data_IF_162483627332
#
_entry.id   IF_162483627332
#
_cell.length_a   1.000
_cell.length_b   1.000
_cell.length_c   1.000
_cell.angle_alpha   90.00
_cell.angle_beta   90.00
_cell.angle_gamma   90.00
#
_symmetry.space_group_name_H-M   'P 1'
#
loop_
_entity.id
_entity.type
_entity.pdbx_description
1 polymer ?
#
# COMPACT_ATOMS: atom_id res chain seq x y z
N UNK A 1 -19.40 13.20 9.04
CA UNK A 1 -19.11 11.96 9.32
C UNK A 1 -19.56 10.99 9.41
N UNK A 2 -21.30 10.51 9.95
CA UNK A 2 -20.97 9.33 9.65
C UNK A 2 -21.88 8.69 8.51
N UNK A 3 -21.16 9.25 7.05
CA UNK A 3 -21.32 9.03 5.83
C UNK A 3 -19.97 7.63 5.14
N UNK A 4 -19.37 8.21 6.16
CA UNK A 4 -17.96 7.33 5.51
C UNK A 4 -17.83 5.95 6.40
N UNK A 5 -18.45 6.16 7.61
CA UNK A 5 -18.29 5.45 8.50
C UNK A 5 -18.72 4.26 7.93
N UNK A 6 -20.48 4.74 7.79
CA UNK A 6 -21.38 4.00 7.21
C UNK A 6 -20.95 3.19 5.88
N UNK A 7 -20.36 3.87 4.97
CA UNK A 7 -19.14 2.86 3.82
C UNK A 7 -18.79 2.06 3.97
N UNK A 8 -17.99 2.87 4.87
CA UNK A 8 -16.70 1.73 5.37
C UNK A 8 -17.22 0.13 6.29
N UNK A 9 -18.19 0.41 6.68
CA UNK A 9 -18.85 -0.78 7.40
C UNK A 9 -19.48 -1.53 6.25
N UNK A 10 -19.86 -1.10 5.09
CA UNK A 10 -20.93 -1.90 3.66
C UNK A 10 -19.70 -2.64 3.17
N UNK A 11 -17.96 -1.63 3.19
CA UNK A 11 -17.61 -2.19 2.45
C UNK A 11 -16.48 -3.71 3.46
N UNK A 12 -16.73 -3.43 4.37
CA UNK A 12 -16.49 -4.98 5.47
C UNK A 12 -17.41 -5.89 5.13
N UNK A 13 -18.55 -5.59 5.32
CA UNK A 13 -19.61 -6.81 5.14
C UNK A 13 -19.76 -7.28 3.89
N UNK A 14 -19.29 -6.56 2.65
CA UNK A 14 -18.76 -7.11 1.46
C UNK A 14 -17.28 -7.99 1.96
N UNK A 15 -16.82 -7.43 2.06
CA UNK A 15 -15.27 -8.69 2.53
C UNK A 15 -15.81 -9.90 3.26
N UNK A 16 -16.85 -10.06 3.59
CA UNK A 16 -17.18 -11.47 4.56
C UNK A 16 -18.30 -12.18 3.82
N UNK A 17 -18.90 -11.03 3.03
CA UNK A 17 -19.78 -12.09 1.99
C UNK A 17 -18.71 -12.33 0.48
N UNK A 18 -18.19 -12.18 0.11
CA UNK A 18 -16.82 -12.34 -0.78
C UNK A 18 -15.90 -13.91 0.03
N UNK A 19 -15.45 -13.45 1.64
CA UNK A 19 -15.04 -14.83 2.41
C UNK A 19 -15.72 -16.27 2.22
N UNK A 20 -17.60 -15.70 2.18
CA UNK A 20 -18.57 -17.01 2.45
C UNK A 20 -18.70 -17.26 0.93
N UNK A 21 -18.64 -16.51 -0.02
CA UNK A 21 -18.75 -17.02 -1.36
C UNK A 21 -17.22 -18.07 -1.97
N UNK A 22 -16.32 -17.26 -1.72
CA UNK A 22 -14.82 -18.65 -1.93
C UNK A 22 -15.18 -19.62 -0.92
N UNK A 23 -16.00 -20.16 0.02
CA UNK A 23 -16.11 -21.78 0.67
C UNK A 23 -17.35 -22.32 -0.33
N UNK A 24 -17.87 -21.09 -0.72
CA UNK A 24 -19.00 -22.00 -1.59
C UNK A 24 -18.30 -23.50 -3.11
N UNK A 25 -18.47 -24.49 -2.91
CA UNK A 25 -18.28 -25.55 -3.72
C UNK A 25 -17.99 -25.34 -5.09
N UNK A 26 -19.02 -24.39 -5.65
CA UNK A 26 -19.89 -24.01 -6.86
C UNK A 26 -18.25 -22.97 -7.37
N UNK A 27 -18.45 -22.04 -6.60
CA UNK A 27 -17.32 -21.46 -7.06
C UNK A 27 -16.20 -21.37 -6.54
N UNK A 28 -15.70 -22.32 -5.86
CA UNK A 28 -14.29 -23.41 -5.59
C UNK A 28 -13.76 -23.83 -6.84
N UNK A 29 -15.08 -24.72 -7.49
CA UNK A 29 -14.87 -25.52 -8.98
C UNK A 29 -14.59 -24.51 -10.16
N UNK A 30 -14.68 -23.38 -10.04
CA UNK A 30 -14.83 -22.65 -11.45
C UNK A 30 -13.43 -21.49 -10.95
N UNK A 31 -12.43 -21.68 -11.41
CA UNK A 31 -10.79 -20.80 -11.24
C UNK A 31 -10.87 -19.24 -11.27
N UNK A 32 -11.91 -19.50 -12.73
CA UNK A 32 -11.98 -17.97 -13.15
C UNK A 32 -12.61 -17.14 -12.50
N UNK A 33 -13.57 -17.31 -11.83
CA UNK A 33 -14.67 -16.76 -10.70
C UNK A 33 -14.07 -16.56 -9.49
N UNK A 34 -13.11 -17.53 -8.90
CA UNK A 34 -12.42 -17.71 -7.60
C UNK A 34 -11.39 -16.76 -7.82
N UNK A 35 -10.67 -16.67 -8.67
CA UNK A 35 -9.82 -15.27 -9.10
C UNK A 35 -9.98 -14.07 -9.15
N UNK A 36 -11.14 -13.83 -9.78
CA UNK A 36 -11.59 -12.64 -9.79
C UNK A 36 -12.54 -12.14 -7.97
N UNK A 37 -13.10 -12.99 -7.34
CA UNK A 37 -13.82 -13.08 -6.16
C UNK A 37 -12.33 -12.76 -4.99
N UNK A 38 -11.29 -13.61 -5.33
CA UNK A 38 -10.09 -13.05 -4.74
C UNK A 38 -9.68 -11.49 -4.05
N UNK A 39 -9.72 -11.71 -5.71
CA UNK A 39 -8.84 -10.50 -6.27
C UNK A 39 -9.62 -8.54 -5.25
N UNK A 40 -10.77 -9.30 -5.45
CA UNK A 40 -12.41 -8.31 -4.97
C UNK A 40 -11.87 -8.31 -3.43
N UNK A 41 -11.67 -9.46 -2.61
CA UNK A 41 -11.80 -9.36 -1.61
C UNK A 41 -10.34 -8.83 -1.05
N UNK A 42 -8.91 -8.97 -2.10
CA UNK A 42 -8.12 -8.71 -1.66
C UNK A 42 -7.95 -7.65 -1.24
N UNK A 43 -8.59 -6.75 -2.33
CA UNK A 43 -8.48 -4.65 -2.79
C UNK A 43 -9.00 -4.42 -1.25
N UNK A 44 -9.90 -4.87 -0.93
CA UNK A 44 -10.75 -4.22 0.30
C UNK A 44 -10.28 -5.31 1.86
N UNK A 45 -9.50 -5.87 1.84
CA UNK A 45 -9.06 -6.51 2.95
C UNK A 45 -8.47 -5.76 4.43
N UNK A 46 -7.85 -4.99 3.66
CA UNK A 46 -7.14 -4.05 4.73
C UNK A 46 -8.06 -2.79 5.34
N UNK A 47 -9.07 -2.63 4.49
CA UNK A 47 -9.96 -1.74 5.09
C UNK A 47 -11.10 -2.17 6.10
N UNK A 48 -11.67 -3.49 5.46
CA UNK A 48 -11.98 -4.10 6.38
C UNK A 48 -11.54 -4.76 8.07
N UNK A 49 -10.00 -4.84 7.86
CA UNK A 49 -9.58 -4.67 8.64
C UNK A 49 -9.21 -3.56 9.60
N UNK A 50 -9.14 -2.86 9.28
CA UNK A 50 -8.90 -1.48 10.08
C UNK A 50 -10.31 -0.83 10.60
N UNK A 51 -11.49 -1.00 9.68
CA UNK A 51 -12.77 -1.23 10.34
C UNK A 51 -12.83 -1.68 11.18
N UNK A 52 -12.89 -2.68 11.22
CA UNK A 52 -13.24 -4.12 12.63
C UNK A 52 -12.04 -3.78 13.85
N UNK A 53 -11.20 -3.22 13.95
CA UNK A 53 -10.52 -2.92 14.99
C UNK A 53 -10.96 -1.60 15.64
N UNK A 54 -11.37 -0.67 14.23
CA UNK A 54 -11.96 0.83 14.70
C UNK A 54 -13.14 0.47 16.08
N UNK A 55 -14.32 -0.23 15.18
CA UNK A 55 -15.33 -0.82 15.77
C UNK A 55 -15.23 -1.23 17.17
N UNK A 56 -14.16 -2.46 17.58
CA UNK A 56 -13.68 -2.65 18.79
C UNK A 56 -13.18 -1.28 19.63
N UNK A 57 -12.37 -0.68 19.14
CA UNK A 57 -11.94 0.31 19.74
C UNK A 57 -12.99 1.41 20.33
N UNK A 58 -14.30 1.70 19.68
CA UNK A 58 -15.56 2.67 19.98
C UNK A 58 -16.17 1.84 21.13
N UNK A 59 -16.48 0.22 20.87
CA UNK A 59 -16.75 -0.15 21.99
C UNK A 59 -15.99 -0.30 22.85
N UNK A 60 -14.51 -0.45 23.37
CA UNK A 60 -14.05 -0.23 24.25
C UNK A 60 -13.95 1.23 24.83
N UNK A 61 -14.06 1.87 24.28
CA UNK A 61 -14.18 3.63 24.47
C UNK A 61 -15.52 3.44 25.28
N UNK A 62 -16.49 3.28 24.85
CA UNK A 62 -17.98 3.34 25.56
C UNK A 62 -18.06 2.50 26.82
N UNK A 63 -17.50 1.26 26.59
CA UNK A 63 -17.12 0.67 28.19
C UNK A 63 -16.36 1.43 28.85
N UNK A 64 -15.40 1.75 28.78
CA UNK A 64 -14.26 2.97 29.73
C UNK A 64 -14.79 3.77 30.21
N UNK A 65 -15.72 4.51 29.42
CA UNK A 65 -16.61 6.00 29.77
C UNK A 65 -17.82 5.53 30.54
N UNK A 66 -18.64 4.32 31.11
CA UNK A 66 -19.33 3.73 31.57
C UNK A 66 -18.10 3.55 33.72
N UNK A 67 -16.91 2.95 33.11
CA UNK A 67 -16.12 2.91 33.78
C UNK A 67 -15.55 3.77 34.67
N UNK A 68 -15.76 5.72 34.45
CA UNK A 68 -15.68 6.57 34.80
C UNK A 68 -16.91 6.94 36.34
N UNK A 69 -17.57 6.23 35.89
CA UNK A 69 -18.36 5.91 37.10
C UNK A 69 -18.39 5.05 38.11
N UNK A 70 -17.77 4.24 38.34
CA UNK A 70 -17.45 3.47 39.51
C UNK A 70 -17.28 4.00 40.84
N UNK A 71 -17.77 3.20 41.87
CA UNK A 71 -17.51 3.74 43.14
C UNK A 71 -15.76 3.86 43.56
N UNK A 72 -15.13 2.97 43.05
CA UNK A 72 -13.55 2.20 43.08
C UNK A 72 -12.93 3.49 42.39
N UNK A 73 -11.83 4.60 43.10
CA UNK A 73 -11.31 5.38 42.54
C UNK A 73 -9.96 4.75 41.64
N UNK A 74 -9.34 3.68 42.37
CA UNK A 74 -8.60 2.85 41.19
C UNK A 74 -8.89 3.00 39.76
N UNK A 75 -9.93 2.03 40.06
CA UNK A 75 -10.84 1.79 38.46
C UNK A 75 -10.91 2.98 37.52
N UNK A 76 -11.26 4.22 38.49
CA UNK A 76 -11.50 5.26 37.58
C UNK A 76 -10.53 5.55 36.74
N UNK A 77 -9.35 6.35 37.55
CA UNK A 77 -7.90 5.80 37.30
C UNK A 77 -7.17 5.65 36.16
N UNK A 78 -7.83 3.95 35.98
CA UNK A 78 -7.32 3.13 35.03
C UNK A 78 -7.96 3.52 33.66
N UNK A 79 -9.20 3.82 33.82
CA UNK A 79 -10.36 3.82 32.82
C UNK A 79 -9.83 5.27 32.27
N UNK A 80 -9.54 6.30 33.01
CA UNK A 80 -8.81 7.47 32.12
C UNK A 80 -7.77 7.48 31.43
N UNK A 81 -7.16 6.43 31.86
CA UNK A 81 -5.40 6.42 31.12
C UNK A 81 -5.80 5.26 30.16
N UNK A 82 -6.56 4.39 29.85
CA UNK A 82 -7.18 3.90 28.77
C UNK A 82 -8.00 4.10 27.67
N UNK A 83 -8.64 5.53 28.12
CA UNK A 83 -9.49 5.86 27.15
C UNK A 83 -8.87 7.31 26.62
N UNK A 84 -7.75 7.71 26.94
CA UNK A 84 -6.67 8.39 26.09
C UNK A 84 -6.04 7.45 24.98
N UNK A 85 -5.85 6.09 25.54
CA UNK A 85 -5.04 5.63 24.47
C UNK A 85 -5.79 5.41 23.65
N UNK A 86 -6.85 4.92 23.39
CA UNK A 86 -8.57 4.31 22.95
C UNK A 86 -8.49 5.72 21.94
N UNK A 87 -8.56 6.62 22.48
CA UNK A 87 -9.17 8.04 21.93
C UNK A 87 -7.78 8.09 20.85
N UNK A 88 -6.69 8.10 21.25
CA UNK A 88 -5.74 8.64 19.59
C UNK A 88 -5.66 7.22 18.75
N UNK A 89 -5.83 6.13 19.26
CA UNK A 89 -5.68 4.72 18.26
C UNK A 89 -7.18 5.22 17.61
N UNK A 90 -7.82 5.93 17.97
CA UNK A 90 -9.25 6.01 17.21
C UNK A 90 -8.73 6.83 16.25
N UNK A 91 -8.53 7.70 16.27
CA UNK A 91 -7.89 8.96 14.97
C UNK A 91 -6.84 8.13 14.52
N UNK A 92 -6.15 7.52 14.66
CA UNK A 92 -4.76 7.01 13.44
C UNK A 92 -5.84 5.96 12.86
N UNK A 93 -6.92 5.28 13.32
CA UNK A 93 -7.61 4.27 12.56
C UNK A 93 -8.53 5.12 11.35
N UNK A 94 -9.22 6.12 12.06
CA UNK A 94 -10.01 7.07 10.94
C UNK A 94 -9.06 7.76 10.25
N UNK A 95 -8.18 8.01 10.18
CA UNK A 95 -6.87 8.27 8.96
C UNK A 95 -6.31 7.36 8.13
N UNK A 96 -6.39 6.33 9.16
CA UNK A 96 -5.75 5.22 8.04
C UNK A 96 -7.22 4.75 6.71
N UNK A 97 -8.03 4.29 7.59
CA UNK A 97 -9.54 4.66 6.77
C UNK A 97 -9.91 5.40 5.61
N UNK A 98 -9.88 6.60 6.05
CA UNK A 98 -9.80 8.14 4.78
C UNK A 98 -8.42 7.17 3.82
N UNK A 99 -7.80 7.29 4.18
CA UNK A 99 -6.27 6.73 3.26
C UNK A 99 -6.72 5.72 2.38
N UNK A 100 -7.38 4.79 2.82
CA UNK A 100 -7.17 3.15 2.04
C UNK A 100 -8.56 3.49 1.30
N UNK A 101 -9.24 4.61 1.46
CA UNK A 101 -10.07 5.17 0.55
C UNK A 101 -9.90 5.77 -0.64
N UNK A 102 -8.68 6.26 -0.86
CA UNK A 102 -8.29 7.28 -1.74
C UNK A 102 -8.22 5.88 -2.75
N UNK A 103 -8.73 6.30 -4.54
CA UNK A 103 -8.25 5.03 -5.23
C UNK A 103 -7.06 4.81 -5.49
N UNK A 104 -6.61 3.38 -5.64
CA UNK A 104 -5.42 3.33 -5.25
C UNK A 104 -5.35 3.28 -7.51
N UNK A 105 -4.14 4.18 -7.78
CA UNK A 105 -3.91 3.62 -9.28
C UNK A 105 -3.85 2.30 -9.95
N UNK A 106 -4.54 1.32 -10.81
CA UNK A 106 -4.36 0.29 -11.03
C UNK A 106 -2.90 -0.26 -11.14
N UNK A 107 -2.04 0.52 -11.50
CA UNK A 107 -0.80 0.42 -11.87
C UNK A 107 0.24 0.62 -10.55
N UNK A 108 0.01 1.13 -9.44
CA UNK A 108 0.97 1.25 -8.41
C UNK A 108 1.26 -0.57 -7.98
N UNK A 109 0.56 -1.34 -8.18
CA UNK A 109 1.22 -2.33 -7.87
C UNK A 109 2.43 -3.81 -8.95
N UNK A 110 2.29 -3.04 -10.11
CA UNK A 110 3.24 -3.75 -10.73
C UNK A 110 4.45 -3.45 -10.89
N UNK A 111 5.13 -4.43 -11.93
CA UNK A 111 6.17 -3.64 -12.09
C UNK A 111 6.73 -2.84 -13.20
N UNK A 112 7.77 -2.57 -12.62
CA UNK A 112 7.90 -1.36 -13.74
C UNK A 112 9.27 -1.59 -14.81
N UNK A 113 9.20 -0.92 -15.92
CA UNK A 113 10.56 -0.78 -17.00
C UNK A 113 10.91 0.64 -16.92
N UNK A 114 12.07 0.70 -16.58
CA UNK A 114 12.90 2.00 -16.68
C UNK A 114 14.06 1.70 -17.44
N UNK A 115 13.67 3.08 -18.45
CA UNK A 115 14.28 3.59 -19.29
C UNK A 115 15.11 4.85 -19.20
N UNK A 116 16.33 4.54 -19.14
CA UNK A 116 17.18 5.74 -19.24
C UNK A 116 18.24 5.97 -20.41
N UNK A 117 18.48 7.40 -20.73
CA UNK A 117 18.66 8.05 -22.52
C UNK A 117 20.00 9.34 -22.09
N UNK A 118 21.10 8.70 -22.67
CA UNK A 118 21.58 10.37 -22.53
C UNK A 118 21.31 11.54 -23.28
N UNK A 119 21.21 12.55 -22.47
CA UNK A 119 20.03 13.95 -23.21
C UNK A 119 21.71 14.31 -23.87
N UNK A 120 21.29 15.60 -23.57
CA UNK A 120 22.27 16.78 -24.30
C UNK A 120 23.77 16.49 -23.13
N UNK A 121 24.71 16.44 -24.01
CA UNK A 121 25.77 16.90 -23.05
C UNK A 121 26.70 15.65 -23.64
N UNK A 122 26.87 15.06 -24.66
CA UNK A 122 27.49 14.24 -25.55
C UNK A 122 27.95 13.09 -24.31
N UNK A 123 29.88 13.17 -24.34
CA UNK A 123 30.16 12.13 -23.36
C UNK A 123 29.74 12.21 -21.80
N UNK A 124 29.32 13.05 -21.09
CA UNK A 124 29.22 13.56 -19.82
C UNK A 124 27.85 13.29 -20.02
N UNK A 125 26.92 13.05 -20.59
CA UNK A 125 25.32 12.65 -20.71
C UNK A 125 25.36 11.07 -20.37
N UNK A 126 26.02 10.67 -21.20
CA UNK A 126 26.70 9.16 -21.16
C UNK A 126 26.85 8.60 -19.88
N UNK A 127 27.44 9.45 -19.49
CA UNK A 127 28.42 8.95 -18.14
C UNK A 127 27.38 9.03 -16.42
N UNK A 128 26.48 9.99 -17.03
CA UNK A 128 25.83 10.33 -15.58
C UNK A 128 24.42 9.24 -16.30
N UNK A 129 23.95 8.70 -17.56
CA UNK A 129 23.26 7.91 -18.04
C UNK A 129 23.67 6.87 -16.90
N UNK A 130 25.03 6.27 -17.38
CA UNK A 130 25.75 4.90 -16.37
C UNK A 130 25.59 5.12 -14.72
N UNK A 131 25.51 6.54 -14.43
CA UNK A 131 25.56 6.49 -12.87
C UNK A 131 23.87 6.79 -12.64
N UNK A 132 23.12 6.97 -12.98
CA UNK A 132 21.95 6.70 -12.60
C UNK A 132 21.13 5.25 -13.04
N UNK A 133 21.63 4.51 -13.94
CA UNK A 133 21.80 3.28 -13.95
C UNK A 133 22.38 2.55 -12.64
N UNK A 134 23.40 2.62 -12.21
CA UNK A 134 24.10 2.55 -11.17
C UNK A 134 23.16 2.19 -10.02
N UNK A 135 22.78 4.10 -9.63
CA UNK A 135 21.96 4.65 -8.76
C UNK A 135 20.48 3.64 -8.72
N UNK A 136 19.85 3.11 -9.63
CA UNK A 136 18.42 2.70 -9.76
C UNK A 136 18.91 1.12 -9.09
N UNK A 137 20.25 0.66 -9.53
CA UNK A 137 20.25 -0.85 -9.37
C UNK A 137 20.37 -1.20 -8.11
N UNK A 138 21.29 -0.38 -7.03
CA UNK A 138 21.20 -0.33 -6.04
C UNK A 138 20.01 0.04 -5.13
N UNK A 139 19.07 1.11 -5.19
CA UNK A 139 18.05 1.32 -4.98
C UNK A 139 16.96 0.10 -4.94
N UNK A 140 16.87 -0.64 -6.03
CA UNK A 140 16.09 -1.63 -6.06
C UNK A 140 16.84 -3.29 -5.39
N UNK A 141 17.97 -2.97 -5.05
CA UNK A 141 18.45 -4.41 -4.42
C UNK A 141 18.32 -3.67 -2.57
N UNK A 142 18.47 -2.49 -2.19
CA UNK A 142 18.40 -2.00 -1.12
C UNK A 142 16.53 -2.08 -0.94
N UNK A 143 15.53 -2.14 -1.63
CA UNK A 143 14.54 -2.37 -1.23
C UNK A 143 13.65 -3.56 -1.84
N UNK A 144 15.55 -4.24 -2.00
CA UNK A 144 14.83 -6.01 -2.43
C UNK A 144 13.96 -6.44 -3.40
N UNK A 145 13.67 -5.82 -4.53
CA UNK A 145 13.09 -5.54 -6.06
C UNK A 145 13.87 -6.77 -6.82
N UNK A 146 13.62 -7.30 -7.18
CA UNK A 146 14.44 -8.09 -8.56
C UNK A 146 14.53 -7.24 -9.94
N UNK A 147 15.47 -6.95 -10.14
CA UNK A 147 15.87 -6.35 -11.42
C UNK A 147 16.44 -7.25 -12.36
N UNK A 148 15.89 -7.08 -14.30
CA UNK A 148 16.22 -7.51 -15.32
C UNK A 148 16.97 -6.81 -16.31
N UNK A 149 18.05 -6.69 -16.30
CA UNK A 149 18.12 -6.11 -17.78
C UNK A 149 17.68 -6.38 -18.69
N UNK A 150 17.53 -5.49 -19.88
CA UNK A 150 16.59 -6.07 -21.10
C UNK A 150 17.32 -5.35 -22.54
N UNK A 151 17.95 -4.09 -22.06
CA UNK A 151 18.51 -3.66 -23.37
C UNK A 151 19.80 -3.29 -22.51
N UNK A 152 21.00 -2.69 -23.09
CA UNK A 152 22.55 -1.80 -22.54
C UNK A 152 22.88 -1.64 -23.39
N UNK A 153 22.95 -0.11 -24.15
CA UNK A 153 24.10 0.52 -25.02
C UNK A 153 24.93 1.36 -24.60
N UNK A 154 26.42 0.62 -24.64
CA UNK A 154 27.61 1.49 -24.17
C UNK A 154 27.79 2.21 -24.95
N UNK A 155 29.07 3.04 -24.57
CA UNK A 155 29.61 4.08 -25.47
C UNK A 155 31.30 3.83 -25.90
N UNK A 156 31.17 2.25 -25.06
CA UNK A 156 33.09 2.08 -25.04
C UNK A 156 33.95 2.31 -24.16
N UNK A 157 33.50 4.04 -23.23
CA UNK A 157 34.63 4.64 -22.47
C UNK A 157 33.32 4.39 -21.09
N UNK A 158 32.84 3.82 -20.54
CA UNK A 158 32.02 3.72 -20.05
C UNK A 158 30.66 4.32 -19.48
N UNK A 159 30.51 5.18 -20.62
CA UNK A 159 29.11 6.13 -20.51
C UNK A 159 27.89 4.81 -21.33
N UNK A 160 26.68 5.21 -21.10
CA UNK A 160 25.66 4.73 -21.57
C UNK A 160 24.56 5.56 -22.05
N UNK A 161 24.60 5.43 -23.82
CA UNK A 161 23.39 5.92 -24.46
C UNK A 161 22.02 5.84 -24.15
N UNK A 162 21.89 4.19 -23.85
CA UNK A 162 20.39 3.91 -23.41
C UNK A 162 20.91 2.62 -22.46
N UNK A 163 20.09 2.74 -21.08
CA UNK A 163 19.87 1.37 -20.77
C UNK A 163 18.23 0.90 -20.21
N UNK A 164 17.38 0.04 -20.55
CA UNK A 164 16.29 -0.28 -20.33
C UNK A 164 16.23 -1.73 -19.72
N UNK A 165 15.79 -2.05 -18.31
CA UNK A 165 15.88 -2.42 -17.22
C UNK A 165 14.61 -2.71 -16.51
N UNK A 166 14.13 -3.84 -16.24
CA UNK A 166 13.02 -3.99 -15.35
C UNK A 166 13.18 -4.43 -13.80
N UNK A 167 12.34 -3.47 -13.01
CA UNK A 167 12.52 -3.95 -11.78
C UNK A 167 11.27 -4.39 -11.41
N UNK A 168 11.12 -5.37 -11.00
CA UNK A 168 9.58 -6.44 -10.86
C UNK A 168 10.07 -6.77 -9.07
N UNK A 169 9.13 -6.69 -9.08
CA UNK A 169 8.00 -6.71 -7.46
C UNK A 169 7.01 -5.82 -7.03
N UNK A 170 5.95 -6.02 -6.04
CA UNK A 170 4.73 -5.61 -5.71
C UNK A 170 5.14 -3.99 -5.50
N UNK A 171 4.27 -3.23 -5.76
CA UNK A 171 4.49 -1.68 -6.04
C UNK A 171 5.28 -0.73 -6.60
N UNK A 172 6.39 -1.61 -7.09
CA UNK A 172 7.52 -1.30 -7.84
C UNK A 172 7.45 -0.05 -8.76
N UNK A 173 6.13 0.39 -9.66
CA UNK A 173 5.67 1.46 -10.07
C UNK A 173 5.39 2.35 -9.47
N UNK A 174 4.64 2.11 -7.93
CA UNK A 174 4.28 3.18 -7.31
C UNK A 174 5.30 4.47 -6.95
N UNK A 175 6.34 3.45 -6.81
CA UNK A 175 7.58 4.04 -6.27
C UNK A 175 8.31 5.59 -7.18
N UNK A 176 8.37 4.51 -8.43
CA UNK A 176 9.29 5.13 -9.35
C UNK A 176 8.55 5.98 -10.50
N UNK A 177 7.26 6.39 -10.27
CA UNK A 177 6.07 6.70 -11.38
C UNK A 177 6.88 8.26 -11.44
N UNK A 178 7.39 8.95 -10.37
CA UNK A 178 7.84 10.19 -10.55
C UNK A 178 8.98 10.86 -11.00
N UNK A 179 9.49 9.16 -11.06
CA UNK A 179 10.95 9.79 -11.85
C UNK A 179 11.20 9.92 -13.20
N UNK A 180 9.80 10.19 -14.13
CA UNK A 180 9.77 10.25 -15.42
C UNK A 180 10.15 11.70 -15.85
N UNK A 181 11.33 12.39 -16.09
CA UNK A 181 11.31 13.24 -16.62
C UNK A 181 12.86 13.31 -17.00
N UNK A 182 13.70 15.25 -16.98
CA UNK A 182 14.94 15.55 -17.02
C UNK A 182 15.41 15.84 -16.02
N UNK A 183 16.35 14.91 -15.48
CA UNK A 183 17.37 14.85 -14.75
C UNK A 183 18.49 15.74 -15.31
N UNK A 184 19.27 16.94 -13.86
CA UNK A 184 19.57 17.17 -14.21
C UNK A 184 21.56 17.94 -13.12
#
# INVERSE_FOLDING_TARGET
MSNIIDRVAKIADRFDELTELMADPAVAADFSRLSEIDRERQEIEDLAATYRRFAVVESQLAENQLLLEDADAEMRELAELELESLSAEREELDQQMKALLLPKDPKDEKNVIVEIRAGTGGEEAGLFAAELYRMYLRWAEAHRYKTEELSLNDTGIGGLKEAVFAIKGKGAYSKLKYESGVHR
#
